data_IF_239510202584
#
_entry.id   IF_239510202584
#
_cell.length_a   1.000
_cell.length_b   1.000
_cell.length_c   1.000
_cell.angle_alpha   90.00
_cell.angle_beta   90.00
_cell.angle_gamma   90.00
#
_symmetry.space_group_name_H-M   'P 1'
#
loop_
_entity.id
_entity.type
_entity.pdbx_description
1 polymer ?
#
# COMPACT_ATOMS: atom_id res chain seq x y z
N UNK A 1 0.90 16.50 23.10
CA UNK A 1 -0.13 16.84 22.79
C UNK A 1 -1.53 15.34 23.50
N UNK A 2 -2.60 16.75 23.85
CA UNK A 2 -3.14 15.80 24.92
C UNK A 2 -4.35 16.54 24.24
N UNK A 3 -4.70 15.84 23.16
CA UNK A 3 -6.06 16.22 23.03
C UNK A 3 -7.20 14.99 22.43
N UNK A 4 -8.51 14.76 23.16
CA UNK A 4 -9.44 14.24 23.77
C UNK A 4 -9.88 13.82 22.09
N UNK A 5 -10.04 14.94 21.20
CA UNK A 5 -10.23 14.73 19.70
C UNK A 5 -9.34 15.28 18.89
N UNK A 6 -8.98 15.25 17.73
CA UNK A 6 -8.35 16.24 16.80
C UNK A 6 -8.77 15.60 15.18
N UNK A 7 -9.68 16.52 14.80
CA UNK A 7 -10.34 16.37 13.68
C UNK A 7 -9.49 16.95 12.67
N UNK A 8 -8.96 16.51 11.24
CA UNK A 8 -7.82 16.65 10.47
C UNK A 8 -9.18 17.05 9.30
N UNK A 9 -9.22 18.20 8.64
CA UNK A 9 -10.16 18.07 7.24
C UNK A 9 -9.05 18.84 6.09
N UNK A 10 -9.59 17.71 5.09
CA UNK A 10 -8.71 18.15 3.77
C UNK A 10 -7.04 18.09 4.15
N UNK A 11 -6.50 17.44 4.94
CA UNK A 11 -5.16 17.68 5.19
C UNK A 11 -4.28 16.86 4.23
N UNK A 12 -2.50 17.15 3.60
CA UNK A 12 -2.30 17.05 3.34
C UNK A 12 -0.85 15.84 3.72
N UNK A 13 -0.31 14.90 3.66
CA UNK A 13 0.34 14.19 4.53
C UNK A 13 1.41 13.65 3.52
N UNK A 14 2.56 14.11 3.82
CA UNK A 14 3.56 13.41 3.12
C UNK A 14 4.48 12.45 3.66
N UNK A 15 4.45 10.86 2.92
CA UNK A 15 5.10 10.09 3.36
C UNK A 15 6.70 9.82 2.58
N UNK A 16 7.79 9.99 3.11
CA UNK A 16 9.22 9.30 2.48
C UNK A 16 9.31 8.14 2.61
N UNK A 17 9.72 7.22 1.73
CA UNK A 17 10.14 6.68 1.55
C UNK A 17 12.07 5.78 1.56
N UNK A 18 12.56 7.31 1.76
CA UNK A 18 13.77 7.57 1.87
C UNK A 18 14.43 7.49 3.12
N UNK A 19 16.42 7.54 2.79
CA UNK A 19 16.93 7.23 3.91
C UNK A 19 17.32 8.15 5.08
N UNK A 20 16.70 9.52 4.89
CA UNK A 20 16.89 11.04 5.45
C UNK A 20 15.26 11.45 5.46
N UNK A 21 14.41 10.16 6.00
CA UNK A 21 13.38 10.38 6.96
C UNK A 21 13.27 11.02 7.81
N UNK A 22 13.79 12.45 8.00
CA UNK A 22 13.34 13.81 8.56
C UNK A 22 11.66 13.42 9.18
N UNK A 23 11.48 13.62 10.58
CA UNK A 23 10.54 13.36 11.34
C UNK A 23 9.04 13.92 10.82
N UNK A 24 7.96 13.47 10.60
CA UNK A 24 6.86 13.72 10.32
C UNK A 24 6.75 15.06 10.14
N UNK A 25 6.48 15.93 9.89
CA UNK A 25 5.90 17.62 10.20
C UNK A 25 4.59 17.59 9.64
N UNK A 26 3.88 17.84 10.53
CA UNK A 26 2.53 18.14 9.94
C UNK A 26 2.15 19.57 10.19
N UNK A 27 1.54 19.80 8.62
CA UNK A 27 1.00 21.23 8.66
C UNK A 27 2.37 22.11 8.16
N UNK A 28 2.85 22.40 6.83
CA UNK A 28 3.19 23.21 6.45
C UNK A 28 3.12 23.08 4.68
N UNK A 29 1.94 24.35 4.29
CA UNK A 29 1.51 24.59 3.36
C UNK A 29 2.45 25.68 2.69
N UNK A 30 3.35 25.78 1.29
CA UNK A 30 4.24 26.26 1.45
C UNK A 30 3.65 28.11 0.77
N UNK A 31 3.07 28.40 1.79
CA UNK A 31 3.05 29.94 1.63
C UNK A 31 3.42 30.81 3.10
N UNK A 32 4.26 31.52 2.97
CA UNK A 32 5.08 32.40 4.41
C UNK A 32 4.14 33.50 4.22
N UNK A 33 3.39 33.59 5.52
CA UNK A 33 3.09 35.32 5.71
C UNK A 33 3.77 36.01 6.28
N UNK A 34 3.71 37.24 5.66
CA UNK A 34 4.91 38.47 5.90
C UNK A 34 4.99 38.81 7.53
N UNK A 35 6.35 38.29 7.84
CA UNK A 35 6.99 39.09 8.59
C UNK A 35 5.72 39.28 9.99
N UNK A 36 6.29 38.62 10.84
CA UNK A 36 6.39 38.87 12.93
C UNK A 36 7.66 39.33 13.17
N UNK A 37 7.53 40.34 13.95
CA UNK A 37 9.00 41.07 14.53
C UNK A 37 8.73 39.70 15.96
N UNK A 38 9.34 39.07 16.27
CA UNK A 38 9.64 38.82 17.59
C UNK A 38 10.62 39.45 18.55
N UNK A 39 10.07 39.96 19.58
CA UNK A 39 10.91 40.27 20.39
C UNK A 39 11.98 39.38 21.38
N UNK A 40 13.38 39.53 21.30
CA UNK A 40 14.55 38.72 22.18
C UNK A 40 13.67 38.88 23.76
N UNK A 41 13.87 37.64 24.23
CA UNK A 41 14.21 36.69 25.12
C UNK A 41 15.06 36.04 25.17
N UNK A 42 15.77 36.71 26.38
CA UNK A 42 16.66 35.74 27.09
C UNK A 42 16.85 34.38 28.06
N UNK A 43 17.66 33.49 28.27
CA UNK A 43 17.54 32.22 29.15
C UNK A 43 16.58 31.33 29.12
N UNK A 44 17.37 30.14 29.81
CA UNK A 44 17.15 28.89 31.11
C UNK A 44 16.82 27.56 30.25
N UNK A 45 17.71 26.91 30.32
CA UNK A 45 18.02 25.53 30.07
C UNK A 45 16.90 25.06 30.79
N UNK A 46 15.92 24.41 30.07
CA UNK A 46 15.22 23.04 30.82
C UNK A 46 15.04 21.78 30.31
N UNK A 47 14.92 20.75 30.89
CA UNK A 47 15.25 19.21 30.75
C UNK A 47 14.06 19.45 29.85
N UNK A 48 14.49 18.42 28.91
CA UNK A 48 13.61 18.22 28.02
C UNK A 48 12.27 17.00 28.44
N UNK A 49 11.54 17.79 28.30
CA UNK A 49 10.06 17.24 28.87
C UNK A 49 9.40 15.77 27.80
N UNK A 50 9.49 14.98 28.14
CA UNK A 50 9.24 13.87 27.10
C UNK A 50 7.45 14.13 26.25
N UNK A 51 7.26 14.74 25.43
CA UNK A 51 5.78 15.29 25.41
C UNK A 51 4.90 13.86 25.03
N UNK A 52 4.46 13.34 26.19
CA UNK A 52 3.37 12.43 25.81
C UNK A 52 2.76 12.68 25.23
N UNK A 53 2.48 11.84 24.01
CA UNK A 53 1.48 12.29 22.68
C UNK A 53 0.30 11.35 22.91
N UNK A 54 -0.45 11.62 23.29
CA UNK A 54 -1.79 10.64 23.68
C UNK A 54 -2.89 11.04 22.27
N UNK A 55 -3.14 10.61 21.61
CA UNK A 55 -4.33 10.66 20.54
C UNK A 55 -5.37 9.50 20.73
N UNK A 56 -6.52 9.83 21.49
CA UNK A 56 -7.25 9.34 21.63
C UNK A 56 -8.04 8.97 20.86
N UNK A 57 -9.11 9.82 19.70
CA UNK A 57 -9.21 9.98 18.83
C UNK A 57 -9.13 10.87 17.53
N UNK A 58 -8.34 10.98 16.56
CA UNK A 58 -7.87 11.45 15.55
C UNK A 58 -8.65 11.03 14.02
N UNK A 59 -9.77 11.82 13.55
CA UNK A 59 -10.49 11.89 12.26
C UNK A 59 -9.74 12.49 11.33
N UNK A 60 -9.21 12.14 9.92
CA UNK A 60 -9.06 12.73 8.72
C UNK A 60 -10.13 12.18 8.35
N UNK A 61 -11.04 14.09 7.40
CA UNK A 61 -11.78 13.89 6.26
C UNK A 61 -11.22 14.12 5.04
N UNK A 62 -11.32 13.82 4.43
CA UNK A 62 -11.32 13.93 2.55
C UNK A 62 -9.66 14.49 2.72
N UNK A 63 -8.82 13.39 3.34
CA UNK A 63 -7.12 14.18 3.30
C UNK A 63 -6.62 13.27 1.98
N UNK A 64 -5.38 13.57 1.79
CA UNK A 64 -4.87 13.59 0.36
C UNK A 64 -3.35 12.74 1.25
N UNK A 65 -2.56 11.67 1.20
CA UNK A 65 -1.40 11.21 1.12
C UNK A 65 -0.69 11.05 0.18
N UNK A 66 0.36 11.98 -0.02
CA UNK A 66 1.62 11.53 -1.08
C UNK A 66 3.00 10.65 -0.66
N UNK A 67 2.97 9.87 -1.62
CA UNK A 67 4.00 9.18 -0.87
C UNK A 67 5.38 9.50 -2.23
N UNK A 68 6.26 9.49 -1.25
CA UNK A 68 7.69 9.88 -2.12
C UNK A 68 8.50 8.94 -2.30
N UNK A 69 9.16 7.91 -3.17
CA UNK A 69 10.15 7.42 -3.44
C UNK A 69 11.68 7.49 -3.52
N UNK A 70 11.47 8.41 -4.33
CA UNK A 70 13.00 9.56 -4.79
C UNK A 70 12.97 10.72 -4.41
N UNK A 71 13.81 11.22 -3.68
CA UNK A 71 13.93 12.63 -2.91
C UNK A 71 14.43 13.44 -4.24
N UNK A 72 14.97 12.56 -4.95
CA UNK A 72 15.68 13.39 -6.20
C UNK A 72 14.43 13.38 -7.35
N UNK A 73 13.90 12.65 -7.45
CA UNK A 73 12.66 13.29 -8.48
C UNK A 73 10.73 13.10 -7.89
N UNK A 74 10.82 14.08 -7.46
CA UNK A 74 9.36 14.52 -6.58
C UNK A 74 8.10 14.12 -7.74
N UNK A 75 8.54 14.27 -8.81
CA UNK A 75 7.57 14.68 -9.62
C UNK A 75 7.08 12.73 -9.90
N UNK A 76 7.68 12.15 -9.48
CA UNK A 76 7.19 10.44 -9.29
C UNK A 76 6.11 9.72 -8.35
N UNK A 77 5.91 11.20 -7.74
CA UNK A 77 5.32 10.59 -5.91
C UNK A 77 3.58 10.52 -6.29
N UNK A 78 3.21 9.37 -5.79
CA UNK A 78 2.13 8.59 -5.93
C UNK A 78 1.09 9.64 -4.74
N UNK A 79 -0.25 9.81 -5.29
CA UNK A 79 -1.14 10.48 -4.20
C UNK A 79 -2.38 9.18 -4.43
N UNK A 80 -2.65 9.54 -3.01
CA UNK A 80 -3.62 8.87 -2.50
C UNK A 80 -4.69 9.63 -1.98
N UNK A 81 -6.04 9.99 -2.81
CA UNK A 81 -6.69 11.15 -2.75
C UNK A 81 -8.14 10.94 -1.38
N UNK A 82 -9.06 11.41 -1.18
CA UNK A 82 -10.56 10.77 -0.74
C UNK A 82 -9.84 10.24 0.58
N UNK A 83 -8.77 10.37 1.86
CA UNK A 83 -9.11 9.36 2.76
C UNK A 83 -9.44 9.84 3.89
N UNK A 84 -10.51 9.25 3.95
CA UNK A 84 -11.12 9.14 5.33
C UNK A 84 -10.88 8.50 6.19
N UNK A 85 -10.01 8.64 7.49
CA UNK A 85 -9.75 7.75 8.26
C UNK A 85 -10.11 7.90 10.11
N UNK A 86 -9.91 7.31 10.87
CA UNK A 86 -9.93 7.03 12.24
C UNK A 86 -9.05 6.32 12.78
N UNK A 87 -8.11 7.19 13.63
CA UNK A 87 -6.99 6.34 14.37
C UNK A 87 -7.07 6.73 15.95
N UNK A 88 -6.79 5.33 16.74
CA UNK A 88 -6.48 5.75 17.77
C UNK A 88 -5.05 5.25 18.01
N UNK A 89 -4.18 6.04 19.12
CA UNK A 89 -3.56 5.91 19.86
C UNK A 89 -3.07 6.57 21.20
N UNK A 90 -3.71 5.90 21.95
CA UNK A 90 -3.62 6.16 23.61
C UNK A 90 -2.21 6.16 24.12
N UNK A 91 -1.38 5.57 24.03
CA UNK A 91 -0.15 5.67 24.30
C UNK A 91 0.88 4.81 22.92
N UNK A 92 2.42 5.27 22.96
CA UNK A 92 3.22 4.23 22.12
C UNK A 92 3.46 2.76 22.74
N UNK A 93 2.80 2.76 24.12
CA UNK A 93 3.28 1.74 24.63
C UNK A 93 1.93 0.48 23.99
N UNK A 94 0.52 1.40 23.63
CA UNK A 94 -0.86 0.84 23.46
C UNK A 94 -0.81 0.18 21.64
N UNK A 95 -1.33 -0.28 21.16
CA UNK A 95 -1.33 -0.33 19.81
C UNK A 95 -2.15 0.91 19.24
N UNK A 96 -1.34 1.05 17.92
CA UNK A 96 -2.02 2.07 17.15
C UNK A 96 -3.01 1.14 16.26
N UNK A 97 -4.41 1.67 16.45
CA UNK A 97 -5.19 1.62 15.53
C UNK A 97 -6.03 2.17 14.91
N UNK A 98 -6.01 2.06 13.35
CA UNK A 98 -6.48 2.60 12.45
C UNK A 98 -7.37 1.89 11.19
N UNK A 99 -8.44 3.29 10.80
CA UNK A 99 -9.15 1.98 9.95
C UNK A 99 -10.11 3.25 9.12
N UNK A 100 -10.63 3.31 8.16
CA UNK A 100 -10.57 4.16 6.89
C UNK A 100 -11.30 4.05 5.57
N UNK A 101 -11.37 4.66 4.65
CA UNK A 101 -11.33 4.45 2.86
C UNK A 101 -10.57 5.59 2.73
N UNK A 102 -9.96 5.24 1.11
CA UNK A 102 -9.65 6.14 0.48
C UNK A 102 -9.58 5.52 -0.68
N UNK A 103 -9.91 6.68 -2.08
CA UNK A 103 -10.13 6.31 -3.51
C UNK A 103 -9.15 6.15 -4.12
N UNK A 104 -8.17 4.81 -4.92
CA UNK A 104 -7.86 4.31 -5.83
C UNK A 104 -7.92 3.72 -7.32
N UNK A 105 -7.46 4.80 -8.31
CA UNK A 105 -7.98 5.08 -9.27
C UNK A 105 -9.66 4.40 -9.97
N UNK A 106 -10.08 5.71 -8.79
CA UNK A 106 -11.50 5.28 -9.16
C UNK A 106 -12.48 4.37 -7.97
N UNK A 107 -11.48 3.59 -7.43
CA UNK A 107 -12.14 2.37 -6.72
C UNK A 107 -11.90 2.58 -5.57
N UNK A 108 -13.10 2.80 -4.07
CA UNK A 108 -12.86 2.95 -2.87
C UNK A 108 -12.42 1.59 -2.17
N UNK A 109 -11.68 1.83 -1.70
CA UNK A 109 -10.93 0.70 -0.71
C UNK A 109 -11.07 1.10 0.64
N UNK A 110 -11.41 0.03 1.34
CA UNK A 110 -11.70 0.36 2.82
C UNK A 110 -9.96 -0.91 3.22
N UNK A 111 -9.68 -0.02 4.59
CA UNK A 111 -8.37 -0.38 5.26
C UNK A 111 -8.98 -0.55 6.53
N UNK A 112 -7.90 -1.17 7.15
CA UNK A 112 -8.04 -1.89 8.61
C UNK A 112 -6.15 -1.65 9.18
N UNK A 113 -5.46 -1.21 9.88
CA UNK A 113 -4.05 -1.41 10.39
C UNK A 113 -4.21 -0.94 11.63
N UNK A 114 -3.31 -1.74 12.26
CA UNK A 114 -3.14 -2.23 13.58
C UNK A 114 -1.49 -2.64 13.83
N UNK A 115 -0.94 -1.97 14.71
CA UNK A 115 0.42 -1.89 15.10
C UNK A 115 0.89 -2.25 16.50
N UNK A 116 0.69 -3.24 16.69
CA UNK A 116 1.04 -3.55 18.23
C UNK A 116 1.37 -2.55 19.57
N UNK A 117 2.60 -2.46 19.05
CA UNK A 117 4.01 -1.16 19.91
C UNK A 117 4.23 -0.17 18.57
N UNK A 118 3.66 1.11 18.91
CA UNK A 118 4.35 2.09 18.16
C UNK A 118 5.65 2.79 19.05
N UNK A 119 5.71 2.22 19.76
CA UNK A 119 7.16 2.28 20.73
C UNK A 119 8.35 1.67 20.32
N UNK A 120 7.82 0.37 19.62
CA UNK A 120 9.15 -0.45 19.57
C UNK A 120 10.06 0.58 17.89
N UNK A 121 8.91 0.61 17.37
CA UNK A 121 9.75 1.38 15.76
C UNK A 121 10.41 2.25 15.94
N UNK A 122 9.66 3.31 17.37
CA UNK A 122 10.59 4.67 17.38
C UNK A 122 11.73 3.79 18.37
N UNK A 123 12.13 3.26 18.82
CA UNK A 123 13.12 2.12 19.71
C UNK A 123 13.92 1.16 18.38
N UNK A 124 13.46 1.77 17.39
CA UNK A 124 14.24 1.25 15.71
C UNK A 124 14.35 -0.32 16.18
N UNK A 125 13.18 -0.76 16.77
CA UNK A 125 12.75 -2.40 16.88
C UNK A 125 11.94 -2.76 16.13
N UNK A 126 11.87 -3.99 15.44
CA UNK A 126 10.19 -4.06 14.50
C UNK A 126 9.05 -4.30 15.39
N UNK A 127 8.02 -3.89 14.71
CA UNK A 127 6.69 -3.76 15.45
C UNK A 127 5.83 -4.71 14.64
N UNK A 128 5.44 -5.61 15.28
CA UNK A 128 3.50 -6.36 14.85
C UNK A 128 2.94 -5.13 14.33
N UNK A 129 2.42 -5.69 12.55
CA UNK A 129 1.91 -5.17 12.00
C UNK A 129 0.28 -5.91 11.22
N UNK A 130 -0.50 -5.47 11.37
CA UNK A 130 -1.66 -6.17 11.07
C UNK A 130 -2.27 -5.47 10.01
N UNK A 131 -2.80 -5.41 8.87
CA UNK A 131 -2.86 -4.77 7.63
C UNK A 131 -3.78 -5.52 6.68
N UNK A 132 -5.34 -5.09 6.83
CA UNK A 132 -6.50 -5.30 6.09
C UNK A 132 -6.75 -4.29 5.11
N UNK A 133 -7.08 -4.89 3.24
CA UNK A 133 -7.65 -4.13 2.56
C UNK A 133 -8.51 -4.54 2.19
N UNK A 134 -9.63 -3.80 1.60
CA UNK A 134 -10.60 -4.74 0.99
C UNK A 134 -11.79 -3.55 0.18
N UNK A 135 -11.85 -3.96 -0.94
CA UNK A 135 -13.01 -3.77 -1.84
C UNK A 135 -13.84 -4.60 -2.94
N UNK A 136 -14.99 -4.06 -2.96
CA UNK A 136 -16.00 -5.25 -4.01
C UNK A 136 -15.09 -6.60 -4.50
N UNK A 137 -13.82 -5.64 -5.26
CA UNK A 137 -13.37 -7.43 -6.16
C UNK A 137 -12.30 -7.94 -5.68
N UNK A 138 -11.60 -7.41 -4.67
CA UNK A 138 -10.56 -8.03 -3.66
C UNK A 138 -10.26 -7.56 -2.07
N UNK A 139 -9.84 -8.56 -1.54
CA UNK A 139 -9.32 -8.77 0.12
C UNK A 139 -8.23 -8.94 0.26
N UNK A 140 -7.63 -8.14 0.76
CA UNK A 140 -6.23 -8.94 1.46
C UNK A 140 -5.87 -8.46 2.94
N UNK A 141 -5.11 -9.51 3.46
CA UNK A 141 -4.55 -9.37 4.15
C UNK A 141 -3.38 -9.52 4.79
N UNK A 142 -2.51 -9.07 5.68
CA UNK A 142 -1.36 -8.91 5.82
C UNK A 142 -0.94 -9.21 7.40
N UNK A 143 -0.45 -10.57 7.68
CA UNK A 143 0.44 -10.37 9.21
C UNK A 143 1.39 -10.80 9.71
N UNK A 144 2.21 -9.54 10.20
CA UNK A 144 3.38 -9.77 10.04
C UNK A 144 4.04 -8.67 10.91
N UNK A 145 5.85 -8.10 10.55
CA UNK A 145 6.40 -7.61 11.14
C UNK A 145 6.65 -6.58 10.45
N UNK A 146 6.98 -5.17 10.68
CA UNK A 146 7.58 -4.26 10.57
C UNK A 146 8.79 -3.31 10.87
N UNK A 147 9.98 -3.47 10.19
CA UNK A 147 10.76 -2.23 10.87
C UNK A 147 11.35 -0.56 9.96
N UNK A 148 11.55 -0.09 10.65
CA UNK A 148 12.41 1.40 9.39
C UNK A 148 13.53 1.30 9.90
N UNK A 149 14.39 0.74 10.42
CA UNK A 149 15.99 0.96 10.51
C UNK A 149 16.76 -0.96 10.41
N UNK A 150 17.47 -0.80 9.92
CA UNK A 150 18.06 0.39 9.01
C UNK A 150 17.74 0.87 7.61
N UNK A 151 16.56 -0.16 6.84
CA UNK A 151 15.78 1.06 6.02
C UNK A 151 14.49 -0.04 6.49
N UNK A 152 13.49 0.87 5.73
CA UNK A 152 12.10 -0.11 5.82
C UNK A 152 11.56 -1.00 5.06
N UNK A 153 11.59 -2.07 6.01
CA UNK A 153 11.16 -3.81 5.36
C UNK A 153 10.23 -4.24 6.27
N UNK A 154 9.70 -5.17 5.62
CA UNK A 154 8.38 -6.50 6.95
C UNK A 154 8.42 -7.57 6.03
N UNK A 155 8.08 -8.46 6.68
CA UNK A 155 8.04 -9.50 6.97
C UNK A 155 6.96 -10.23 7.43
N UNK A 156 5.97 -11.54 6.81
CA UNK A 156 4.92 -11.88 7.23
C UNK A 156 4.39 -12.76 6.36
N UNK A 157 3.49 -13.04 6.61
CA UNK A 157 1.84 -13.87 6.05
C UNK A 157 1.06 -13.17 5.40
N UNK A 158 0.91 -13.52 3.90
CA UNK A 158 -0.21 -12.16 3.31
C UNK A 158 -1.31 -13.71 2.79
N UNK A 159 -2.42 -12.88 2.61
CA UNK A 159 -3.63 -13.85 2.00
C UNK A 159 -3.73 -12.67 1.07
N UNK A 160 -4.62 -12.97 -0.25
CA UNK A 160 -5.34 -12.27 -0.64
C UNK A 160 -7.10 -12.97 -1.93
N UNK A 161 -7.78 -12.71 -1.84
CA UNK A 161 -8.75 -13.20 -2.42
C UNK A 161 -9.50 -11.98 -3.87
N UNK A 162 -9.96 -12.70 -4.91
CA UNK A 162 -10.08 -12.19 -5.76
C UNK A 162 -11.45 -12.41 -6.81
N UNK A 163 -12.77 -11.68 -7.08
CA UNK A 163 -13.48 -12.28 -7.48
C UNK A 163 -13.54 -12.02 -8.91
N UNK A 164 -12.23 -11.86 -9.03
CA UNK A 164 -11.99 -11.52 -10.67
C UNK A 164 -10.36 -11.21 -10.67
N UNK A 165 -9.35 -11.80 -11.18
CA UNK A 165 -8.27 -11.34 -11.32
C UNK A 165 -7.84 -10.55 -12.53
N UNK A 166 -8.59 -11.06 -13.86
CA UNK A 166 -8.85 -9.72 -15.07
C UNK A 166 -9.45 -8.43 -14.28
N UNK A 167 -10.02 -8.62 -13.29
CA UNK A 167 -10.79 -7.01 -12.99
C UNK A 167 -9.80 -6.20 -11.79
N UNK A 168 -8.70 -6.96 -11.62
CA UNK A 168 -7.68 -6.69 -10.15
C UNK A 168 -6.58 -6.14 -11.51
N UNK A 169 -5.75 -6.71 -12.55
CA UNK A 169 -5.15 -6.80 -13.21
C UNK A 169 -5.38 -5.19 -13.80
N UNK A 170 -6.73 -4.61 -14.76
CA UNK A 170 -6.97 -3.72 -15.12
C UNK A 170 -7.20 -3.24 -14.33
N UNK A 171 -7.75 -2.93 -13.42
CA UNK A 171 -7.44 -1.63 -11.92
C UNK A 171 -6.29 -1.56 -11.55
N UNK A 172 -5.08 -2.48 -12.02
CA UNK A 172 -3.63 -2.33 -11.89
C UNK A 172 -3.24 -1.36 -12.98
N UNK A 173 -3.84 -1.22 -13.92
CA UNK A 173 -3.55 -0.87 -15.19
C UNK A 173 -2.55 -1.54 -15.84
N UNK A 174 -2.29 -2.71 -15.86
CA UNK A 174 -1.86 -3.90 -17.00
C UNK A 174 -3.31 -3.74 -18.04
N UNK A 175 -3.32 -3.27 -19.13
CA UNK A 175 -4.34 -4.02 -20.30
C UNK A 175 -4.26 -5.42 -20.39
N UNK A 176 -5.26 -6.31 -19.28
CA UNK A 176 -5.27 -7.59 -19.64
C UNK A 176 -5.42 -7.84 -20.68
N UNK A 177 -4.52 -8.82 -21.32
CA UNK A 177 -4.57 -9.38 -22.36
C UNK A 177 -5.15 -10.78 -22.94
N UNK A 178 -5.55 -11.19 -21.27
CA UNK A 178 -5.84 -12.38 -21.08
C UNK A 178 -7.47 -12.07 -20.59
N UNK A 179 -8.11 -11.73 -20.97
CA UNK A 179 -9.79 -10.76 -20.46
C UNK A 179 -10.35 -12.66 -20.36
N UNK A 180 -11.00 -12.63 -18.89
CA UNK A 180 -12.22 -13.34 -18.58
C UNK A 180 -11.59 -15.27 -18.20
N UNK A 181 -10.37 -15.71 -18.85
CA UNK A 181 -10.18 -16.93 -18.59
C UNK A 181 -9.52 -17.27 -17.38
N UNK A 182 -9.03 -16.05 -16.49
CA UNK A 182 -8.58 -16.73 -14.88
C UNK A 182 -9.46 -17.10 -13.74
N UNK A 183 -10.89 -15.95 -14.22
CA UNK A 183 -11.90 -16.11 -12.82
C UNK A 183 -11.37 -15.47 -11.82
N UNK A 184 -12.28 -15.89 -10.99
CA UNK A 184 -11.71 -15.76 -9.21
C UNK A 184 -10.04 -16.35 -8.86
N UNK A 185 -9.83 -15.49 -7.76
CA UNK A 185 -8.32 -16.37 -7.47
C UNK A 185 -7.80 -15.77 -6.03
N UNK A 186 -7.52 -16.91 -5.07
CA UNK A 186 -7.06 -17.28 -3.77
C UNK A 186 -4.99 -16.37 -3.53
N UNK A 187 -4.55 -16.71 -2.81
CA UNK A 187 -3.30 -16.17 -2.83
C UNK A 187 -2.74 -16.72 -1.35
N UNK A 188 -1.81 -17.39 -0.62
CA UNK A 188 -1.43 -17.54 0.42
C UNK A 188 0.12 -17.50 0.21
N UNK A 189 0.94 -16.99 1.21
CA UNK A 189 2.53 -16.80 0.87
C UNK A 189 2.68 -16.26 2.15
N UNK A 190 4.26 -16.63 2.52
CA UNK A 190 5.22 -15.69 3.06
C UNK A 190 5.69 -14.76 2.28
N UNK A 191 5.22 -13.22 2.79
CA UNK A 191 5.96 -12.07 2.01
C UNK A 191 7.09 -11.61 3.15
N UNK A 192 7.95 -11.07 2.44
CA UNK A 192 9.24 -10.04 2.69
C UNK A 192 9.45 -9.16 1.59
N UNK A 193 9.62 -8.17 2.09
CA UNK A 193 9.81 -6.56 1.47
C UNK A 193 10.70 -5.51 1.81
N UNK A 194 11.67 -5.18 0.94
CA UNK A 194 12.14 -3.91 1.24
C UNK A 194 12.04 -3.46 0.44
N UNK A 195 13.17 -2.02 0.77
CA UNK A 195 12.66 -0.57 -0.83
C UNK A 195 13.31 -1.33 -2.11
N UNK A 196 14.32 -2.73 -2.19
CA UNK A 196 14.85 -2.88 -3.51
C UNK A 196 14.06 -4.03 -3.71
N UNK A 197 13.31 -4.97 -3.03
CA UNK A 197 12.90 -6.12 -3.71
C UNK A 197 11.38 -6.54 -2.91
N UNK A 198 10.28 -7.47 -3.27
CA UNK A 198 9.19 -7.77 -2.84
C UNK A 198 9.83 -9.35 -2.91
N UNK A 199 9.91 -10.19 -2.01
CA UNK A 199 9.85 -11.49 -2.24
C UNK A 199 8.47 -12.48 -1.30
N UNK A 200 7.67 -12.99 -2.49
CA UNK A 200 6.84 -14.25 -2.02
C UNK A 200 7.15 -15.15 -2.47
N UNK A 201 7.46 -16.06 -1.05
CA UNK A 201 7.63 -17.55 -0.61
C UNK A 201 6.80 -18.06 -0.01
N UNK A 202 6.94 -19.81 -0.49
CA UNK A 202 6.08 -20.73 0.10
C UNK A 202 4.43 -20.28 -0.52
N UNK A 203 4.74 -19.74 -1.59
CA UNK A 203 3.10 -19.46 -2.24
C UNK A 203 2.16 -20.42 -2.20
N UNK A 204 1.04 -20.40 -2.53
CA UNK A 204 0.19 -21.34 -2.85
C UNK A 204 -1.38 -20.19 -3.27
N UNK A 205 -1.25 -20.91 -4.79
CA UNK A 205 -2.33 -20.04 -5.34
C UNK A 205 -4.05 -21.17 -5.52
N UNK A 206 -4.97 -20.40 -5.73
CA UNK A 206 -6.33 -21.66 -6.75
C UNK A 206 -6.99 -20.00 -7.34
N UNK A 207 -6.97 -20.61 -8.56
CA UNK A 207 -7.43 -19.79 -9.63
C UNK A 207 -8.57 -20.55 -10.46
N UNK A 208 -9.30 -19.96 -10.74
CA UNK A 208 -10.49 -20.97 -11.89
C UNK A 208 -10.27 -22.19 -12.29
N UNK A 209 -9.05 -22.07 -13.27
CA UNK A 209 -8.68 -23.17 -14.16
C UNK A 209 -7.46 -23.78 -13.98
N UNK A 210 -6.50 -23.14 -12.67
CA UNK A 210 -5.29 -23.61 -12.20
C UNK A 210 -5.04 -23.22 -10.91
N UNK A 211 -4.33 -24.60 -10.39
CA UNK A 211 -3.71 -24.01 -8.68
C UNK A 211 -2.35 -25.24 -8.65
N UNK A 212 -1.82 -24.33 -7.71
CA UNK A 212 -0.51 -24.77 -7.30
C UNK A 212 0.27 -24.15 -6.39
N UNK A 213 1.73 -24.14 -6.05
CA UNK A 213 2.30 -23.68 -5.21
C UNK A 213 3.52 -22.86 -6.40
N UNK A 214 4.61 -21.93 -5.53
CA UNK A 214 5.35 -21.59 -6.44
C UNK A 214 6.09 -20.40 -5.16
N UNK A 215 7.05 -19.29 -5.94
CA UNK A 215 7.45 -18.59 -5.31
C UNK A 215 7.67 -17.13 -6.56
N UNK A 216 7.85 -16.08 -6.02
CA UNK A 216 8.25 -15.04 -6.81
C UNK A 216 8.99 -13.82 -6.12
N UNK A 217 9.99 -13.28 -7.23
CA UNK A 217 10.54 -12.07 -6.58
C UNK A 217 10.62 -10.88 -7.46
N UNK A 218 10.22 -9.95 -7.02
CA UNK A 218 10.38 -8.44 -8.23
C UNK A 218 11.06 -7.85 -7.37
N UNK A 219 11.99 -7.33 -7.84
CA UNK A 219 13.12 -6.07 -8.08
C UNK A 219 12.79 -4.74 -8.52
N UNK A 220 12.90 -3.86 -7.28
CA UNK A 220 12.58 -2.73 -7.47
C UNK A 220 13.57 -1.77 -7.81
N UNK A 221 15.05 -2.13 -8.05
CA UNK A 221 16.32 -1.39 -8.32
C UNK A 221 16.48 -0.31 -9.60
N UNK A 222 15.35 -0.50 -10.55
CA UNK A 222 15.10 0.13 -11.66
C UNK A 222 14.24 0.79 -11.87
N UNK A 223 13.62 1.58 -12.54
CA UNK A 223 12.03 2.67 -13.10
C UNK A 223 11.32 1.48 -13.04
N UNK A 224 11.31 0.28 -14.23
CA UNK A 224 11.12 -0.50 -14.63
C UNK A 224 10.69 -1.63 -13.41
N UNK A 225 10.06 -2.53 -12.73
CA UNK A 225 10.02 -3.71 -12.07
C UNK A 225 10.86 -4.55 -12.26
N UNK A 226 11.84 -5.12 -12.10
CA UNK A 226 11.94 -7.04 -12.64
C UNK A 226 11.32 -8.10 -11.86
N UNK A 227 10.58 -9.22 -12.35
CA UNK A 227 9.95 -10.04 -12.02
C UNK A 227 10.49 -11.25 -12.23
N UNK A 228 10.68 -11.76 -11.48
CA UNK A 228 11.11 -13.54 -11.36
C UNK A 228 10.14 -14.22 -10.45
N UNK A 229 9.83 -15.07 -11.12
CA UNK A 229 8.82 -16.21 -10.83
C UNK A 229 8.87 -17.81 -10.69
N UNK A 230 8.84 -19.01 -10.11
CA UNK A 230 8.63 -19.54 -10.71
C UNK A 230 7.65 -20.01 -9.49
N UNK A 231 6.93 -21.29 -10.70
CA UNK A 231 5.10 -21.85 -10.38
C UNK A 231 5.14 -24.05 -10.56
N UNK A 232 4.72 -24.24 -9.75
CA UNK A 232 4.41 -25.82 -9.73
C UNK A 232 2.64 -25.75 -9.71
N UNK A 233 2.15 -26.26 -11.06
CA UNK A 233 0.94 -26.23 -11.41
C UNK A 233 0.50 -28.00 -10.62
N UNK A 234 -0.27 -28.03 -9.80
CA UNK A 234 -1.21 -29.04 -9.34
C UNK A 234 -2.18 -29.37 -10.13
N UNK A 235 -3.02 -28.17 -10.75
CA UNK A 235 -3.86 -28.68 -12.40
C UNK A 235 -3.72 -27.19 -12.72
N UNK A 236 -3.72 -27.59 -14.46
CA UNK A 236 -3.51 -26.36 -15.12
C UNK A 236 -4.94 -26.25 -16.22
N UNK A 237 -5.98 -26.01 -16.58
CA UNK A 237 -6.97 -26.17 -18.22
C UNK A 237 -6.62 -25.04 -18.37
N UNK A 238 -6.29 -25.31 -20.14
CA UNK A 238 -5.57 -23.94 -21.00
C UNK A 238 -6.78 -23.91 -22.21
N UNK A 239 -7.70 -24.95 -21.89
CA UNK A 239 -9.10 -24.56 -23.16
C UNK A 239 -9.98 -23.46 -23.42
N UNK A 240 -9.83 -22.35 -22.11
CA UNK A 240 -10.35 -21.45 -21.91
C UNK A 240 -9.72 -20.45 -22.76
N UNK A 241 -7.82 -20.18 -22.93
CA UNK A 241 -7.48 -19.51 -23.65
C UNK A 241 -6.82 -20.05 -24.85
N UNK A 242 -7.48 -21.32 -25.34
CA UNK A 242 -7.78 -21.95 -26.95
C UNK A 242 -8.71 -21.26 -27.70
N UNK A 243 -10.28 -21.08 -26.95
CA UNK A 243 -10.95 -20.07 -27.44
C UNK A 243 -10.91 -19.11 -28.08
N UNK A 244 -10.40 -18.30 -27.52
CA UNK A 244 -9.93 -17.16 -27.85
C UNK A 244 -9.20 -16.87 -29.39
N UNK A 245 -8.40 -17.29 -29.22
CA UNK A 245 -7.67 -17.71 -30.32
C UNK A 245 -8.36 -17.21 -32.05
N UNK A 246 -9.49 -18.79 -31.89
CA UNK A 246 -10.31 -18.95 -32.31
C UNK A 246 -11.35 -17.52 -33.36
N UNK A 247 -11.36 -16.71 -32.35
CA UNK A 247 -12.78 -15.68 -32.45
C UNK A 247 -11.80 -14.75 -33.73
N UNK A 248 -10.63 -14.34 -33.13
CA UNK A 248 -9.65 -13.26 -33.67
C UNK A 248 -9.78 -13.64 -35.61
N UNK A 249 -9.62 -15.04 -35.79
CA UNK A 249 -9.40 -15.51 -36.92
C UNK A 249 -10.34 -15.29 -38.16
N UNK A 250 -11.76 -15.42 -37.57
CA UNK A 250 -13.18 -15.27 -37.84
C UNK A 250 -13.57 -13.73 -38.69
N UNK A 251 -12.54 -13.00 -38.17
CA UNK A 251 -12.75 -11.35 -38.31
C UNK A 251 -12.22 -11.01 -39.36
N UNK A 252 -11.03 -11.66 -39.77
CA UNK A 252 -10.05 -11.60 -41.08
C UNK A 252 -10.80 -11.79 -42.59
N UNK A 253 -11.63 -12.44 -42.54
CA UNK A 253 -11.70 -13.28 -43.61
C UNK A 253 -13.86 -13.07 -44.51
N UNK A 254 -13.56 -11.67 -43.76
CA UNK A 254 -15.18 -11.04 -44.54
C UNK A 254 -14.81 -9.52 -44.86
N UNK A 255 -14.09 -9.28 -45.77
CA UNK A 255 -14.09 -8.10 -46.71
C UNK A 255 -14.73 -8.71 -48.21
N UNK A 256 -15.72 -8.41 -48.61
CA UNK A 256 -16.15 -8.65 -50.10
C UNK A 256 -15.26 -7.71 -50.74
N UNK A 257 -15.06 -8.00 -51.92
CA UNK A 257 -13.85 -7.97 -53.30
C UNK A 257 -15.49 -7.43 -53.90
N UNK A 258 -15.49 -6.01 -54.03
CA UNK A 258 -16.21 -5.13 -55.18
C UNK A 258 -15.61 -5.04 -56.30
N UNK A 259 -16.37 -5.65 -57.37
CA UNK A 259 -16.19 -5.75 -58.94
C UNK A 259 -17.29 -4.41 -59.68
#
# INVERSE_FOLDING_TARGET
IDAERVVLVRPVLTIRAGGDARPLRWGQEREAPKKIRYAKAETGGMPKRHRRVRIKDMRIKDGTVVIVYDDRDASEAKRIKHVNARLSLPTFNDPLLGKGRFDWKDQKVHFSIEVATPGDLRAKRPAQLLLVLDTPTIAVRFNGTLATEPEFSGQGQISAKSRSVPSVLAWMREKPTLAGAVGDGELASDLSWTKREIKFADARFALEHASGKGEAVISLRSSRPHVRAAFAFDHLDINPFLGEAKKGKKKAKTAPEVR
#
